data_IF_197306094512
#
_entry.id   IF_197306094512
#
_cell.length_a   1.000
_cell.length_b   1.000
_cell.length_c   1.000
_cell.angle_alpha   90.00
_cell.angle_beta   90.00
_cell.angle_gamma   90.00
#
_symmetry.space_group_name_H-M   'P 1'
#
loop_
_entity.id
_entity.type
_entity.pdbx_description
1 polymer ?
#
# COMPACT_ATOMS: atom_id res chain seq x y z
N UNK A 1 14.33 -15.36 -8.71
CA UNK A 1 13.50 -14.65 -7.88
C UNK A 1 14.99 -14.45 -6.72
N UNK A 2 14.57 -13.35 -6.05
CA UNK A 2 16.02 -12.80 -5.06
C UNK A 2 15.51 -12.53 -3.89
N UNK A 3 16.02 -12.90 -2.57
CA UNK A 3 15.58 -12.95 -1.35
C UNK A 3 16.83 -12.31 -0.44
N UNK A 4 16.28 -11.00 0.28
CA UNK A 4 17.64 -10.54 0.68
C UNK A 4 16.61 -10.49 2.13
N UNK A 5 17.18 -11.05 3.54
CA UNK A 5 16.50 -10.48 4.58
C UNK A 5 17.44 -10.46 5.71
N UNK A 6 17.04 -9.94 7.08
CA UNK A 6 17.87 -9.58 7.61
C UNK A 6 19.69 -9.30 7.55
N UNK A 7 19.65 -8.70 6.74
CA UNK A 7 20.61 -7.99 5.97
C UNK A 7 20.96 -6.32 6.67
N UNK A 8 21.54 -6.60 8.21
CA UNK A 8 21.66 -5.15 8.62
C UNK A 8 23.03 -3.99 8.13
N UNK A 9 23.66 -4.87 7.86
CA UNK A 9 24.97 -4.00 6.98
C UNK A 9 24.95 -4.03 5.39
N UNK A 10 23.96 -4.32 4.75
CA UNK A 10 23.53 -3.71 3.45
C UNK A 10 23.53 -2.32 3.22
N UNK A 11 24.66 -2.35 2.70
CA UNK A 11 24.11 -0.55 2.13
C UNK A 11 23.67 -0.51 0.70
N UNK A 12 24.79 -1.20 -0.17
CA UNK A 12 24.04 -1.29 -1.65
C UNK A 12 24.51 -2.42 -2.20
N UNK A 13 23.82 -2.52 -3.25
CA UNK A 13 24.11 -3.85 -4.29
C UNK A 13 25.57 -3.78 -4.49
N UNK A 14 26.39 -4.57 -4.56
CA UNK A 14 27.79 -4.40 -5.45
C UNK A 14 27.75 -4.07 -7.74
N UNK A 15 28.54 -3.66 -7.94
CA UNK A 15 28.55 -3.39 -8.93
C UNK A 15 27.86 -3.77 -10.59
N UNK A 16 27.99 -5.39 -10.02
CA UNK A 16 27.83 -6.31 -10.96
C UNK A 16 26.08 -6.64 -10.76
N UNK A 17 25.82 -5.48 -10.16
CA UNK A 17 23.65 -4.62 -10.35
C UNK A 17 23.26 -6.17 -9.77
N UNK A 18 21.64 -6.50 -10.33
CA UNK A 18 20.95 -7.10 -10.05
C UNK A 18 20.81 -8.65 -11.68
N UNK A 19 20.57 -8.99 -11.55
CA UNK A 19 20.01 -10.05 -12.57
C UNK A 19 19.04 -9.51 -13.41
N UNK A 20 19.06 -9.37 -14.89
CA UNK A 20 17.93 -8.45 -15.46
C UNK A 20 16.78 -9.46 -15.44
N UNK A 21 16.93 -10.91 -15.64
CA UNK A 21 15.94 -11.86 -15.77
C UNK A 21 15.01 -12.00 -13.87
N UNK A 22 15.46 -11.26 -13.55
CA UNK A 22 14.79 -11.25 -11.75
C UNK A 22 13.19 -11.01 -12.40
N UNK A 23 12.53 -12.06 -11.60
CA UNK A 23 10.96 -11.61 -11.65
C UNK A 23 10.66 -11.11 -10.74
N UNK A 24 11.20 -11.50 -9.22
CA UNK A 24 11.05 -11.26 -7.61
C UNK A 24 11.85 -11.01 -7.23
N UNK A 25 11.57 -9.68 -6.43
CA UNK A 25 13.00 -8.73 -5.59
C UNK A 25 12.18 -8.90 -4.17
N UNK A 26 12.65 -9.57 -3.07
CA UNK A 26 12.23 -9.76 -2.15
C UNK A 26 13.04 -8.71 -1.08
N UNK A 27 13.22 -7.78 -0.35
CA UNK A 27 14.28 -7.03 0.57
C UNK A 27 13.23 -6.45 1.73
N UNK A 28 14.09 -7.08 2.58
CA UNK A 28 12.98 -7.24 3.99
C UNK A 28 14.33 -6.84 5.49
N UNK A 29 14.22 -6.50 6.38
CA UNK A 29 14.88 -5.97 7.50
C UNK A 29 16.52 -5.69 7.03
N UNK A 30 16.46 -4.71 6.45
CA UNK A 30 17.83 -4.01 5.51
C UNK A 30 18.03 -3.00 6.19
N UNK A 31 18.42 -2.26 7.26
CA UNK A 31 18.16 -1.07 8.02
C UNK A 31 18.74 0.21 7.16
N UNK A 32 20.10 0.14 6.71
CA UNK A 32 21.37 0.50 6.17
C UNK A 32 21.31 0.80 4.65
N UNK A 33 19.89 -0.11 3.66
CA UNK A 33 20.09 -0.20 2.90
C UNK A 33 19.41 1.32 2.05
N UNK A 34 20.23 1.97 1.27
CA UNK A 34 20.14 3.39 1.06
C UNK A 34 20.00 3.28 -0.74
N UNK A 35 19.92 2.53 -1.64
CA UNK A 35 19.79 2.30 -2.90
C UNK A 35 19.38 1.08 -3.48
N UNK A 36 18.82 0.62 -4.27
CA UNK A 36 19.08 0.03 -5.08
C UNK A 36 20.20 0.20 -6.11
N UNK A 37 20.94 -0.84 -7.29
CA UNK A 37 21.80 -0.49 -8.09
C UNK A 37 21.49 0.25 -9.16
N UNK A 38 22.09 1.30 -9.20
CA UNK A 38 22.11 2.60 -10.12
C UNK A 38 21.44 1.86 -12.12
N UNK A 39 20.05 2.23 -12.24
CA UNK A 39 19.78 2.11 -13.34
C UNK A 39 18.76 0.56 -13.30
N UNK A 40 18.47 0.21 -12.41
CA UNK A 40 17.54 -0.91 -11.75
C UNK A 40 16.46 -0.87 -12.25
N UNK A 41 15.58 0.21 -12.66
CA UNK A 41 14.63 0.62 -13.39
C UNK A 41 14.31 0.21 -14.70
N UNK A 42 15.65 0.51 -15.32
CA UNK A 42 15.51 -0.10 -16.71
C UNK A 42 16.31 -1.83 -16.91
N UNK A 43 17.23 -1.76 -16.17
CA UNK A 43 17.36 -3.10 -16.00
C UNK A 43 16.75 -4.54 -15.22
N UNK A 44 16.16 -4.00 -15.02
CA UNK A 44 15.04 -5.03 -14.35
C UNK A 44 13.92 -5.23 -14.80
N UNK A 45 13.15 -4.99 -16.35
CA UNK A 45 12.71 -5.46 -17.04
C UNK A 45 11.08 -6.56 -17.22
N UNK A 46 12.08 -7.37 -16.41
CA UNK A 46 11.25 -8.65 -16.03
C UNK A 46 10.64 -9.12 -14.75
N UNK A 47 11.22 -7.95 -14.09
CA UNK A 47 10.60 -8.11 -12.44
C UNK A 47 9.49 -7.42 -12.87
N UNK A 48 8.00 -8.37 -12.10
CA UNK A 48 7.25 -8.59 -11.64
C UNK A 48 6.69 -7.75 -10.26
N UNK A 49 7.35 -8.71 -9.30
CA UNK A 49 7.06 -8.16 -8.04
C UNK A 49 8.22 -7.73 -7.13
N UNK A 50 8.17 -6.51 -6.61
CA UNK A 50 8.96 -5.79 -5.37
C UNK A 50 8.60 -5.45 -4.20
N UNK A 51 9.07 -6.37 -3.17
CA UNK A 51 8.68 -6.16 -2.11
C UNK A 51 10.11 -5.37 -1.27
N UNK A 52 9.57 -4.00 -0.56
CA UNK A 52 11.13 -3.39 0.34
C UNK A 52 10.23 -3.42 1.56
N UNK A 53 10.17 -4.42 1.93
CA UNK A 53 10.03 -4.18 3.83
C UNK A 53 11.35 -3.72 4.41
N UNK A 54 11.91 -2.16 4.40
CA UNK A 54 13.25 -2.09 5.31
C UNK A 54 12.70 -0.98 5.67
N UNK A 55 14.01 -0.39 7.21
CA UNK A 55 13.40 0.50 8.38
C UNK A 55 14.55 1.58 7.77
N UNK A 56 14.64 2.32 6.36
CA UNK A 56 15.46 3.31 5.95
C UNK A 56 15.53 3.44 4.81
N UNK A 57 16.06 4.52 4.29
CA UNK A 57 17.00 4.74 2.87
C UNK A 57 16.24 4.37 1.60
N UNK A 58 14.90 4.49 1.82
CA UNK A 58 14.25 4.57 0.45
C UNK A 58 14.09 5.60 -0.48
N UNK A 59 14.39 6.80 -0.07
CA UNK A 59 14.57 8.19 -0.58
C UNK A 59 15.15 7.50 -2.20
N UNK A 60 15.89 7.66 -2.06
CA UNK A 60 16.74 7.19 -3.60
C UNK A 60 15.82 6.61 -4.98
N UNK A 61 15.13 5.40 -4.39
CA UNK A 61 14.41 4.21 -4.68
C UNK A 61 13.52 5.37 -5.14
N UNK A 62 12.52 5.95 -4.55
CA UNK A 62 11.51 6.61 -4.17
C UNK A 62 11.97 7.54 -5.57
N UNK A 63 12.74 8.73 -5.73
CA UNK A 63 13.61 9.47 -6.26
C UNK A 63 13.64 8.74 -7.87
N UNK A 64 14.12 7.20 -8.12
CA UNK A 64 14.30 6.79 -9.37
C UNK A 64 13.35 6.61 -9.78
N UNK A 65 12.30 5.79 -9.26
CA UNK A 65 10.93 5.00 -9.26
C UNK A 65 10.80 3.77 -9.45
N UNK A 66 10.21 2.90 -10.12
CA UNK A 66 10.23 2.17 -10.08
C UNK A 66 10.04 1.19 -11.60
N UNK A 67 10.45 -0.16 -11.79
CA UNK A 67 10.58 -1.10 -12.85
C UNK A 67 9.03 -1.01 -13.61
N UNK A 68 8.73 -1.10 -15.03
CA UNK A 68 7.18 -0.31 -15.14
C UNK A 68 6.40 -1.54 -15.48
N UNK A 69 7.02 -2.70 -15.81
CA UNK A 69 6.39 -4.15 -15.19
C UNK A 69 6.23 -4.89 -14.66
N UNK A 70 5.94 -4.09 -12.90
CA UNK A 70 5.39 -4.55 -11.35
C UNK A 70 3.92 -4.76 -11.53
N UNK A 71 3.09 -5.64 -11.45
CA UNK A 71 2.41 -6.33 -10.88
C UNK A 71 1.66 -6.48 -9.03
N UNK A 72 2.99 -7.20 -8.85
CA UNK A 72 3.40 -6.10 -7.10
C UNK A 72 3.91 -5.67 -6.78
N UNK A 73 3.59 -4.61 -5.86
CA UNK A 73 4.56 -3.74 -5.54
C UNK A 73 4.47 -3.63 -3.58
N UNK A 74 5.23 -3.78 -2.70
CA UNK A 74 4.98 -3.43 -1.65
C UNK A 74 6.25 -2.50 -1.32
N UNK A 75 5.83 -1.49 -0.19
CA UNK A 75 6.86 -1.06 0.32
C UNK A 75 6.77 -0.22 1.85
N UNK A 76 7.50 -0.21 2.85
CA UNK A 76 7.48 0.53 3.93
C UNK A 76 8.44 -0.43 5.07
N UNK A 77 8.71 0.41 6.21
CA UNK A 77 8.33 1.49 6.45
C UNK A 77 8.66 3.00 5.61
N UNK A 78 7.93 3.64 5.37
CA UNK A 78 8.36 4.96 4.40
C UNK A 78 8.45 6.28 5.70
N UNK A 79 9.67 6.73 5.71
CA UNK A 79 9.45 8.37 6.69
C UNK A 79 9.23 9.03 6.13
N UNK A 80 9.08 9.21 4.60
CA UNK A 80 8.92 10.28 3.49
C UNK A 80 8.10 9.89 2.20
N UNK A 81 7.38 9.98 1.87
CA UNK A 81 6.12 10.13 1.02
C UNK A 81 6.86 10.37 -0.65
N UNK A 82 7.71 9.34 -1.43
CA UNK A 82 7.99 9.78 -2.38
C UNK A 82 7.11 9.52 -3.57
N UNK A 83 5.76 9.47 -3.80
CA UNK A 83 5.23 8.47 -4.79
C UNK A 83 4.91 8.62 -6.37
N UNK A 84 5.63 9.67 -6.79
CA UNK A 84 5.38 10.68 -7.82
C UNK A 84 5.46 9.24 -9.10
N UNK A 85 6.33 8.77 -9.41
CA UNK A 85 6.76 7.75 -10.46
C UNK A 85 5.66 6.26 -10.31
N UNK A 86 4.30 6.06 -8.97
CA UNK A 86 3.51 4.88 -9.19
C UNK A 86 2.50 5.46 -10.52
N UNK A 87 2.02 6.58 -11.18
CA UNK A 87 1.04 6.68 -12.47
C UNK A 87 1.65 6.29 -13.47
N UNK A 88 2.77 5.62 -13.48
CA UNK A 88 3.83 5.55 -14.26
C UNK A 88 3.76 3.82 -14.41
N UNK A 89 3.36 3.00 -13.42
CA UNK A 89 3.31 1.37 -13.53
C UNK A 89 1.67 0.97 -13.78
N UNK A 90 1.43 0.81 -15.39
CA UNK A 90 -0.22 0.37 -15.98
C UNK A 90 -0.25 -0.80 -15.62
N UNK A 91 0.62 -1.87 -15.32
CA UNK A 91 0.64 -3.24 -14.95
C UNK A 91 0.50 -3.50 -13.55
N UNK A 92 0.20 -2.37 -12.62
CA UNK A 92 0.18 -2.58 -11.17
C UNK A 92 -1.06 -2.59 -10.65
N UNK A 93 -1.00 -4.28 -10.46
CA UNK A 93 -2.37 -5.21 -9.65
C UNK A 93 -2.33 -4.47 -8.19
N UNK A 94 -1.72 -5.44 -7.36
CA UNK A 94 -1.69 -5.09 -5.81
C UNK A 94 -0.24 -4.02 -5.44
N UNK A 95 -1.23 -3.01 -4.58
CA UNK A 95 -0.07 -1.77 -3.91
C UNK A 95 -0.27 -2.41 -2.43
N UNK A 96 1.18 -2.48 -1.70
CA UNK A 96 1.20 -2.18 -0.02
C UNK A 96 1.55 -1.27 0.10
N UNK A 97 1.67 0.03 0.70
CA UNK A 97 2.05 0.69 1.63
C UNK A 97 1.88 0.86 2.98
N UNK A 98 3.08 1.15 3.55
CA UNK A 98 3.46 1.11 5.17
C UNK A 98 4.15 2.64 5.15
N UNK A 99 3.44 3.26 5.47
CA UNK A 99 4.03 4.82 5.97
C UNK A 99 4.04 5.42 7.06
N UNK A 100 5.45 5.51 7.87
CA UNK A 100 4.91 6.00 9.61
C UNK A 100 5.67 7.67 9.50
N UNK A 101 5.50 8.14 8.13
CA UNK A 101 6.04 9.57 8.17
C UNK A 101 4.55 10.44 8.87
N UNK A 102 4.84 10.84 9.92
CA UNK A 102 3.82 11.92 10.48
C UNK A 102 3.39 13.29 9.66
N UNK A 103 4.12 13.43 8.69
CA UNK A 103 3.85 14.88 7.99
C UNK A 103 2.89 14.35 7.21
N UNK A 104 2.39 12.99 6.43
CA UNK A 104 1.47 12.64 5.53
C UNK A 104 0.05 13.00 6.09
N UNK A 105 -0.48 13.79 5.82
CA UNK A 105 -1.80 14.63 6.33
C UNK A 105 -3.16 13.38 5.58
N UNK A 106 -2.31 13.32 3.97
CA UNK A 106 -3.52 12.82 3.06
C UNK A 106 -2.77 11.72 2.11
N UNK A 107 -3.58 10.65 1.52
CA UNK A 107 -3.16 10.04 1.12
C UNK A 107 -3.91 9.47 -0.75
N UNK A 108 -3.21 9.41 -1.53
CA UNK A 108 -1.51 9.94 -1.65
C UNK A 108 -1.39 11.44 -1.46
N UNK A 109 -0.11 11.98 -1.55
CA UNK A 109 -0.01 13.35 -1.15
C UNK A 109 -0.62 13.85 -2.57
N UNK A 110 -0.44 15.10 -2.54
CA UNK A 110 -0.93 16.18 -3.83
C UNK A 110 0.20 15.86 -4.68
N UNK A 111 -0.51 15.80 -6.15
CA UNK A 111 -0.36 15.89 -7.32
C UNK A 111 0.54 14.38 -7.90
N UNK A 112 -0.07 13.48 -6.50
CA UNK A 112 0.48 12.04 -6.60
C UNK A 112 -0.62 11.12 -7.71
N UNK A 113 -0.46 10.08 -8.59
CA UNK A 113 -1.61 9.83 -9.43
C UNK A 113 -1.44 8.10 -8.67
N UNK A 114 -2.08 7.22 -8.24
CA UNK A 114 -2.41 5.76 -8.47
C UNK A 114 -2.62 5.56 -9.96
N UNK A 115 -1.75 4.44 -9.77
CA UNK A 115 -1.97 3.63 -11.26
C UNK A 115 -3.09 3.13 -11.54
N UNK A 116 -4.45 2.84 -12.42
CA UNK A 116 -5.90 3.21 -12.56
C UNK A 116 -5.98 1.26 -12.75
N UNK A 117 -4.53 0.70 -13.11
CA UNK A 117 -4.70 -1.05 -12.79
C UNK A 117 -4.82 -1.37 -11.79
N UNK A 118 -4.83 -0.71 -10.13
CA UNK A 118 -4.93 -1.20 -9.47
C UNK A 118 -6.21 -2.33 -8.92
N UNK A 119 -6.41 -3.80 -8.49
CA UNK A 119 -7.15 -4.34 -8.08
C UNK A 119 -7.25 -4.62 -6.56
N UNK A 120 -5.84 -4.30 -6.09
CA UNK A 120 -5.89 -4.22 -5.02
C UNK A 120 -5.00 -3.22 -4.03
N UNK A 121 -5.52 -2.64 -3.35
CA UNK A 121 -4.73 -1.45 -2.57
C UNK A 121 -4.83 -1.60 -0.89
N UNK A 122 -3.94 -1.61 -0.30
CA UNK A 122 -3.43 -1.63 1.11
C UNK A 122 -2.29 -0.45 1.44
N UNK A 123 -3.28 0.29 2.91
CA UNK A 123 -2.96 1.28 3.21
C UNK A 123 -2.58 1.31 4.89
N UNK A 124 -1.34 1.25 5.33
CA UNK A 124 -0.81 0.96 6.60
C UNK A 124 -0.03 1.47 6.92
N UNK A 125 -0.07 1.91 8.51
CA UNK A 125 0.92 2.45 9.63
C UNK A 125 0.21 4.12 9.57
N UNK A 126 -0.35 4.97 8.93
CA UNK A 126 0.11 6.62 8.36
C UNK A 126 -0.22 6.92 9.98
N UNK A 127 0.33 7.55 10.70
CA UNK A 127 -0.18 8.14 11.98
C UNK A 127 -1.15 9.25 11.93
N UNK A 128 -0.81 9.96 11.13
CA UNK A 128 -1.63 11.41 10.86
C UNK A 128 -2.16 11.76 9.82
N UNK A 129 -2.78 10.44 8.89
CA UNK A 129 -3.41 10.35 7.94
C UNK A 129 -4.94 10.97 8.32
N UNK A 130 -5.20 11.99 7.60
CA UNK A 130 -7.03 12.06 7.95
C UNK A 130 -7.86 12.15 6.94
N UNK A 131 -7.80 11.92 5.73
CA UNK A 131 -8.21 11.69 4.42
C UNK A 131 -7.33 10.91 3.14
N UNK A 132 -8.20 10.65 2.43
CA UNK A 132 -7.60 9.84 1.26
C UNK A 132 -8.00 10.68 0.14
N UNK A 133 -7.18 11.34 -0.58
CA UNK A 133 -7.15 12.42 -1.88
C UNK A 133 -8.56 12.10 -3.08
N UNK A 134 -8.80 12.89 -4.05
CA UNK A 134 -9.23 12.30 -4.81
C UNK A 134 -8.45 11.38 -6.46
N UNK A 135 -7.24 11.59 -6.08
CA UNK A 135 -6.72 10.51 -7.27
C UNK A 135 -7.48 9.10 -7.13
N UNK A 136 -8.28 8.69 -5.90
CA UNK A 136 -8.98 7.26 -5.54
C UNK A 136 -9.71 7.63 -6.86
N UNK A 137 -10.75 8.31 -7.18
CA UNK A 137 -11.50 8.29 -8.22
C UNK A 137 -11.27 7.76 -9.50
N UNK A 138 -9.80 7.74 -9.64
CA UNK A 138 -9.84 7.24 -10.74
C UNK A 138 -9.49 5.58 -11.04
N UNK A 139 -9.37 5.17 -9.78
CA UNK A 139 -9.44 3.48 -9.20
C UNK A 139 -10.37 3.18 -9.62
N UNK A 140 -10.93 2.92 -11.26
CA UNK A 140 -12.06 1.91 -11.31
C UNK A 140 -11.82 0.70 -11.56
N UNK A 141 -10.88 -0.05 -11.48
CA UNK A 141 -10.55 -1.73 -11.10
C UNK A 141 -10.36 -1.98 -9.79
N UNK A 142 -10.41 -0.57 -8.89
CA UNK A 142 -10.27 -0.92 -7.42
C UNK A 142 -11.32 -2.19 -7.03
N UNK A 143 -10.94 -3.22 -6.42
CA UNK A 143 -11.82 -4.41 -5.95
C UNK A 143 -11.53 -4.45 -4.44
N UNK A 144 -10.61 -4.24 -4.36
CA UNK A 144 -10.42 -4.52 -2.56
C UNK A 144 -9.15 -3.29 -2.17
N UNK A 145 -9.89 -2.60 -0.77
CA UNK A 145 -9.17 -1.65 0.00
C UNK A 145 -8.90 -2.14 1.47
N UNK A 146 -7.74 -2.27 2.10
CA UNK A 146 -7.17 -2.76 3.62
C UNK A 146 -6.92 -1.85 3.94
N UNK A 147 -7.17 -1.32 5.28
CA UNK A 147 -7.05 -0.09 5.94
C UNK A 147 -6.14 -0.81 7.19
N UNK A 148 -5.24 -0.79 7.91
CA UNK A 148 -4.94 -0.52 9.30
C UNK A 148 -3.77 0.24 9.50
N UNK A 149 -3.75 0.49 11.29
CA UNK A 149 -3.32 1.64 11.67
C UNK A 149 -3.01 2.89 11.27
N UNK A 150 -4.13 3.28 11.30
CA UNK A 150 -4.41 4.46 10.25
C UNK A 150 -5.08 5.72 11.12
N UNK A 151 -4.38 5.73 13.12
CA UNK A 151 -5.69 6.52 13.96
C UNK A 151 -6.59 7.49 13.63
N UNK A 152 -5.77 8.35 12.61
CA UNK A 152 -6.82 9.84 12.57
C UNK A 152 -7.63 10.14 11.53
N UNK A 153 -7.49 8.67 10.63
CA UNK A 153 -8.21 8.65 9.22
C UNK A 153 -10.02 8.55 9.75
N UNK A 154 -10.75 9.35 9.49
CA UNK A 154 -11.64 9.42 10.11
C UNK A 154 -13.17 9.38 8.90
N UNK A 155 -12.28 9.25 7.41
CA UNK A 155 -13.19 8.83 6.22
C UNK A 155 -12.23 8.02 5.51
N UNK A 156 -13.07 6.97 4.66
CA UNK A 156 -12.56 6.51 3.59
C UNK A 156 -12.87 6.80 2.20
N UNK A 157 -14.12 7.96 2.49
CA UNK A 157 -14.74 8.66 1.07
C UNK A 157 -13.38 9.50 0.87
N UNK A 158 -13.01 9.35 -0.88
CA UNK A 158 -12.21 10.81 -1.07
C UNK A 158 -12.92 11.97 -0.52
N UNK A 159 -11.65 12.70 -0.63
CA UNK A 159 -11.99 14.41 -0.67
C UNK A 159 -12.70 14.37 -1.97
N UNK A 160 -13.41 15.43 -1.45
CA UNK A 160 -14.39 16.34 -2.71
C UNK A 160 -15.54 14.87 -3.62
N UNK A 161 -15.81 14.04 -2.87
CA UNK A 161 -16.38 13.04 -3.72
C UNK A 161 -17.59 12.30 -2.12
N UNK A 162 -18.31 11.67 -3.14
CA UNK A 162 -19.76 11.50 -2.01
C UNK A 162 -20.00 9.71 -1.93
N UNK A 163 -19.17 8.90 -2.64
CA UNK A 163 -18.70 7.90 -2.43
C UNK A 163 -17.27 7.45 -3.06
N UNK A 164 -17.21 5.63 -2.80
CA UNK A 164 -16.10 5.02 -3.21
C UNK A 164 -16.41 4.53 -4.84
N UNK A 165 -15.27 4.04 -5.02
CA UNK A 165 -15.15 3.35 -6.35
C UNK A 165 -16.06 2.49 -6.30
N UNK A 166 -16.95 2.04 -7.86
CA UNK A 166 -18.07 1.77 -7.62
C UNK A 166 -17.59 0.35 -7.94
N UNK A 167 -16.53 -0.14 -8.33
CA UNK A 167 -15.88 -1.32 -8.44
C UNK A 167 -15.50 -2.22 -7.23
N UNK A 168 -15.40 -1.51 -5.53
CA UNK A 168 -14.82 -1.63 -4.98
C UNK A 168 -15.79 -3.30 -4.47
N UNK A 169 -16.01 -4.49 -4.03
CA UNK A 169 -15.92 -5.62 -3.32
C UNK A 169 -15.85 -5.47 -2.20
N UNK A 170 -14.66 -5.39 -1.04
CA UNK A 170 -14.09 -5.60 -0.46
C UNK A 170 -13.61 -4.47 0.58
N UNK A 171 -13.97 -4.15 1.32
CA UNK A 171 -13.30 -3.27 2.33
C UNK A 171 -13.02 -4.00 3.68
N UNK A 172 -11.29 -3.90 4.11
CA UNK A 172 -11.30 -4.46 5.61
C UNK A 172 -10.73 -2.81 6.22
N UNK A 173 -10.80 -2.86 7.38
CA UNK A 173 -10.68 -1.56 8.60
C UNK A 173 -10.48 -2.78 9.40
N UNK A 174 -8.47 -2.82 9.96
CA UNK A 174 -8.18 -3.49 10.97
C UNK A 174 -7.72 -2.92 11.99
N UNK A 175 -7.11 -3.44 12.28
CA UNK A 175 -6.61 -2.90 14.23
C UNK A 175 -5.98 -1.67 14.05
N UNK A 176 -5.79 -0.35 14.97
CA UNK A 176 -5.12 1.13 14.76
C UNK A 176 -6.06 1.71 13.95
N UNK A 177 -7.06 1.89 13.45
CA UNK A 177 -8.18 2.72 12.87
C UNK A 177 -9.21 3.27 14.12
N UNK A 178 -9.27 3.48 15.03
CA UNK A 178 -10.21 4.16 16.27
C UNK A 178 -11.12 4.60 15.41
N UNK A 179 -11.38 5.59 14.45
CA UNK A 179 -12.10 6.58 14.26
C UNK A 179 -12.95 5.99 12.62
N UNK A 180 -12.12 4.92 12.14
CA UNK A 180 -12.89 4.26 10.68
C UNK A 180 -13.80 3.41 11.85
N UNK A 181 -13.16 2.46 12.66
CA UNK A 181 -14.06 1.39 13.41
C UNK A 181 -15.34 1.81 14.14
N UNK A 182 -15.08 3.02 14.74
CA UNK A 182 -16.01 3.31 15.90
C UNK A 182 -17.09 4.10 14.58
N UNK A 183 -17.13 4.87 13.52
CA UNK A 183 -17.91 5.32 12.06
C UNK A 183 -18.68 3.69 11.16
N UNK A 184 -17.91 2.74 10.86
CA UNK A 184 -18.05 1.44 9.89
C UNK A 184 -18.58 0.27 10.68
N UNK A 185 -18.45 0.57 12.65
CA UNK A 185 -18.78 -0.64 13.15
C UNK A 185 -20.50 -0.99 12.84
N UNK A 186 -20.97 -2.05 12.51
CA UNK A 186 -22.39 -2.52 12.20
C UNK A 186 -23.11 -2.15 13.52
N UNK A 187 -23.80 -1.39 13.50
CA UNK A 187 -24.89 -1.12 14.84
C UNK A 187 -25.85 -2.43 14.49
N UNK A 188 -26.69 -2.28 15.67
CA UNK A 188 -27.54 -3.34 16.30
C UNK A 188 -28.38 -3.97 15.01
N UNK A 189 -28.44 -2.92 14.04
CA UNK A 189 -29.43 -3.79 13.19
C UNK A 189 -28.60 -3.99 11.72
N UNK A 190 -27.51 -4.32 11.65
CA UNK A 190 -26.70 -5.08 10.37
C UNK A 190 -26.34 -4.07 8.95
N UNK A 191 -27.04 -2.73 9.58
CA UNK A 191 -26.48 -1.94 8.05
C UNK A 191 -25.88 -0.79 8.41
N UNK A 192 -25.03 -1.43 7.08
CA UNK A 192 -23.92 -0.48 6.87
C UNK A 192 -24.49 1.09 6.21
N UNK A 193 -23.47 1.95 6.43
CA UNK A 193 -23.64 3.41 6.26
C UNK A 193 -23.77 3.39 4.75
N UNK A 194 -24.59 4.65 4.47
CA UNK A 194 -24.76 4.11 2.37
C UNK A 194 -23.72 4.45 1.64
N UNK A 195 -22.66 5.18 2.47
CA UNK A 195 -21.36 5.36 1.54
C UNK A 195 -21.09 3.80 1.12
N UNK A 196 -20.85 2.64 1.95
CA UNK A 196 -20.15 1.41 2.06
C UNK A 196 -21.06 0.56 1.99
N UNK A 197 -22.60 0.71 1.48
CA UNK A 197 -23.74 -0.34 1.27
C UNK A 197 -23.50 -0.98 0.30
N UNK A 198 -22.67 -0.58 -1.17
CA UNK A 198 -22.84 -1.57 -2.18
C UNK A 198 -21.64 -2.28 -1.78
N UNK A 199 -20.75 -2.27 -1.53
CA UNK A 199 -19.91 -3.33 -1.28
C UNK A 199 -20.11 -4.86 -0.52
N UNK A 200 -20.18 -5.85 -1.04
CA UNK A 200 -20.53 -7.14 -0.46
C UNK A 200 -19.91 -7.68 0.75
N UNK A 201 -18.45 -7.28 0.89
CA UNK A 201 -18.08 -7.48 2.19
C UNK A 201 -17.09 -6.51 3.27
N UNK A 202 -17.53 -6.47 4.16
CA UNK A 202 -16.64 -5.44 4.93
C UNK A 202 -16.61 -6.07 6.08
N UNK A 203 -15.39 -6.00 6.36
CA UNK A 203 -14.76 -6.36 7.79
C UNK A 203 -14.32 -5.10 8.29
N UNK A 204 -14.71 -5.13 9.43
CA UNK A 204 -14.60 -4.59 10.69
C UNK A 204 -13.61 -4.83 12.07
N UNK A 205 -13.02 -4.94 11.93
CA UNK A 205 -12.42 -5.78 13.48
C UNK A 205 -10.55 -5.61 13.78
N UNK A 206 -10.47 -6.02 14.72
CA UNK A 206 -8.91 -6.57 15.18
C UNK A 206 -8.48 -8.17 14.81
N UNK A 207 -6.97 -7.90 14.55
CA UNK A 207 -6.59 -8.95 14.38
C UNK A 207 -6.40 -10.80 15.33
N UNK A 208 -7.26 -10.40 16.05
CA UNK A 208 -7.83 -11.57 17.23
C UNK A 208 -8.85 -11.94 16.43
N UNK A 209 -10.15 -11.65 15.11
CA UNK A 209 -11.02 -12.49 15.26
C UNK A 209 -10.37 -13.36 13.80
N UNK A 210 -9.67 -13.35 13.06
CA UNK A 210 -9.49 -14.34 12.02
C UNK A 210 -8.88 -15.59 12.64
N UNK A 211 -8.42 -16.38 13.90
CA UNK A 211 -8.02 -16.89 14.26
C UNK A 211 -9.20 -18.03 15.05
N UNK A 212 -10.70 -17.37 15.23
CA UNK A 212 -11.60 -18.14 15.66
C UNK A 212 -12.49 -18.83 14.80
N UNK A 213 -12.24 -18.36 13.33
CA UNK A 213 -13.09 -18.54 12.20
C UNK A 213 -12.99 -20.34 11.34
N UNK A 214 -11.14 -20.55 11.67
CA UNK A 214 -11.33 -21.82 11.33
C UNK A 214 -11.05 -22.76 11.99
N UNK A 215 -11.98 -23.19 13.46
CA UNK A 215 -12.10 -24.11 14.34
C UNK A 215 -13.33 -24.75 14.57
N UNK A 216 -14.41 -24.21 13.54
CA UNK A 216 -15.76 -24.82 13.23
C UNK A 216 -16.73 -24.93 12.32
N UNK A 217 -15.37 -25.39 11.03
CA UNK A 217 -15.73 -26.42 9.78
C UNK A 217 -15.31 -27.63 10.20
#
# INVERSE_FOLDING_TARGET
MLWVEECGSLVSFPSGGLPSSLICLSICICAQLEALPRGYVDNLSSLQILLLRCWGGLASILEEGFPPNLIDLEIGPLSECGLHHLGRLTSLETFSIYCVDPDVVSFPPKDVLLPKSLIKLTIAGFPNLKRLSSSFQSLTSLESLDILGCPKLASIVPEKEDHLPPSLTQLRIQDGCPLLTKKYQPGKARHWPKQIAHIPYVYVGGCDDEAEADLRA
#
